data_IF_264183900613
#
_entry.id   IF_264183900613
#
_cell.length_a   1.000
_cell.length_b   1.000
_cell.length_c   1.000
_cell.angle_alpha   90.00
_cell.angle_beta   90.00
_cell.angle_gamma   90.00
#
_symmetry.space_group_name_H-M   'P 1'
#
loop_
_entity.id
_entity.type
_entity.pdbx_description
1 polymer ?
#
# COMPACT_ATOMS: atom_id res chain seq x y z
N UNK A 1 -111.23 -4.88 11.86
CA UNK A 1 -110.11 -6.23 11.82
C UNK A 1 -109.01 -4.93 11.82
N UNK A 2 -108.10 -5.34 12.56
CA UNK A 2 -106.44 -4.72 13.04
C UNK A 2 -105.58 -5.72 12.23
N UNK A 3 -104.95 -5.19 11.55
CA UNK A 3 -103.61 -5.59 10.86
C UNK A 3 -102.31 -6.33 11.87
N UNK A 4 -101.79 -7.06 12.12
CA UNK A 4 -100.36 -7.13 13.19
C UNK A 4 -99.66 -6.30 12.17
N UNK A 5 -98.44 -6.25 12.91
CA UNK A 5 -97.04 -5.68 12.62
C UNK A 5 -96.45 -6.34 11.91
N UNK A 6 -95.14 -6.07 10.97
CA UNK A 6 -94.52 -6.87 10.36
C UNK A 6 -93.14 -6.87 11.42
N UNK A 7 -92.77 -8.08 11.34
CA UNK A 7 -91.39 -7.99 12.37
C UNK A 7 -90.51 -7.77 11.35
N UNK A 8 -89.61 -6.50 10.91
CA UNK A 8 -88.18 -6.51 10.86
C UNK A 8 -87.33 -7.57 11.19
N UNK A 9 -86.60 -8.42 9.88
CA UNK A 9 -85.52 -9.09 10.26
C UNK A 9 -83.85 -8.83 10.89
N UNK A 10 -83.75 -9.23 12.25
CA UNK A 10 -82.65 -9.17 12.95
C UNK A 10 -82.05 -9.55 12.55
N UNK A 11 -80.81 -8.50 11.54
CA UNK A 11 -79.42 -8.96 11.10
C UNK A 11 -78.48 -9.44 12.24
N UNK A 12 -78.17 -10.44 12.11
CA UNK A 12 -77.28 -11.35 12.93
C UNK A 12 -75.48 -10.39 12.98
N UNK A 13 -75.76 -9.33 14.49
CA UNK A 13 -74.04 -9.39 14.23
C UNK A 13 -72.71 -9.99 14.19
N UNK A 14 -73.33 -11.43 14.37
CA UNK A 14 -72.05 -12.56 14.60
C UNK A 14 -70.97 -12.86 13.18
N UNK A 15 -71.78 -12.10 12.04
CA UNK A 15 -71.64 -12.51 11.12
C UNK A 15 -70.29 -11.24 10.28
N UNK A 16 -70.34 -10.38 10.97
CA UNK A 16 -69.72 -8.75 10.93
C UNK A 16 -68.40 -9.71 11.80
N UNK A 17 -68.71 -10.04 13.18
CA UNK A 17 -67.55 -9.84 14.08
C UNK A 17 -66.18 -11.21 13.51
N UNK A 18 -67.07 -11.87 12.75
CA UNK A 18 -66.07 -12.84 11.71
C UNK A 18 -64.89 -12.25 11.15
N UNK A 19 -65.83 -11.47 9.66
CA UNK A 19 -65.03 -11.15 8.67
C UNK A 19 -64.09 -10.23 9.40
N UNK A 20 -64.32 -9.32 10.44
CA UNK A 20 -62.96 -8.38 11.06
C UNK A 20 -61.84 -9.13 11.66
N UNK A 21 -62.31 -10.42 12.69
CA UNK A 21 -60.82 -11.12 12.58
C UNK A 21 -60.34 -12.12 11.76
N UNK A 22 -61.12 -12.24 10.78
CA UNK A 22 -60.20 -13.07 10.00
C UNK A 22 -59.58 -12.08 9.00
N UNK A 23 -59.82 -10.62 8.60
CA UNK A 23 -58.86 -9.87 7.69
C UNK A 23 -58.10 -9.19 8.50
N UNK A 24 -57.90 -9.22 10.42
CA UNK A 24 -56.99 -9.23 11.56
C UNK A 24 -56.03 -10.10 11.11
N UNK A 25 -56.30 -11.54 10.88
CA UNK A 25 -55.73 -12.10 11.20
C UNK A 25 -54.12 -12.42 9.47
N UNK A 26 -55.37 -12.47 8.85
CA UNK A 26 -54.68 -12.48 7.40
C UNK A 26 -53.35 -11.17 7.36
N UNK A 27 -54.53 -9.92 7.76
CA UNK A 27 -53.15 -8.88 7.98
C UNK A 27 -52.00 -8.81 8.87
N UNK A 28 -52.06 -10.21 9.90
CA UNK A 28 -51.29 -10.16 10.87
C UNK A 28 -50.21 -11.56 9.87
N UNK A 29 -50.90 -12.40 9.43
CA UNK A 29 -49.78 -13.04 8.69
C UNK A 29 -49.13 -13.13 7.54
N UNK A 30 -49.78 -11.52 6.67
CA UNK A 30 -48.85 -11.43 5.67
C UNK A 30 -47.74 -10.19 6.77
N UNK A 31 -48.02 -9.46 7.52
CA UNK A 31 -46.92 -8.79 7.93
C UNK A 31 -45.62 -10.06 8.79
N UNK A 32 -45.80 -10.97 9.32
CA UNK A 32 -45.21 -12.01 9.50
C UNK A 32 -44.64 -12.43 8.32
N UNK A 33 -45.12 -12.93 7.26
CA UNK A 33 -44.31 -13.42 6.42
C UNK A 33 -43.40 -12.49 6.11
N UNK A 34 -44.03 -10.60 5.75
CA UNK A 34 -42.71 -10.07 5.02
C UNK A 34 -41.55 -9.92 6.47
N UNK A 35 -41.87 -9.90 7.14
CA UNK A 35 -40.53 -10.02 8.39
C UNK A 35 -39.72 -11.16 7.78
N UNK A 36 -40.60 -12.15 7.68
CA UNK A 36 -39.90 -13.16 7.94
C UNK A 36 -39.21 -13.50 6.76
N UNK A 37 -39.43 -12.86 5.26
CA UNK A 37 -39.12 -12.85 4.42
C UNK A 37 -37.75 -11.89 4.28
N UNK A 38 -37.96 -10.65 4.82
CA UNK A 38 -37.16 -9.50 4.68
C UNK A 38 -35.76 -10.03 5.82
N UNK A 39 -36.07 -10.81 6.78
CA UNK A 39 -34.91 -11.47 7.34
C UNK A 39 -34.47 -12.54 6.72
N UNK A 40 -34.70 -13.34 5.92
CA UNK A 40 -34.62 -14.38 4.88
C UNK A 40 -33.02 -13.61 3.98
N UNK A 41 -33.73 -12.59 3.59
CA UNK A 41 -32.63 -11.50 2.45
C UNK A 41 -31.57 -11.52 3.13
N UNK A 42 -31.83 -10.96 4.40
CA UNK A 42 -30.21 -10.81 5.30
C UNK A 42 -29.88 -11.88 5.39
N UNK A 43 -30.04 -13.00 5.20
CA UNK A 43 -29.07 -14.25 5.32
C UNK A 43 -28.92 -14.91 3.89
N UNK A 44 -29.45 -14.75 2.91
CA UNK A 44 -28.51 -14.99 1.80
C UNK A 44 -26.94 -14.79 1.70
N UNK A 45 -26.12 -15.39 1.92
CA UNK A 45 -24.71 -14.59 1.28
C UNK A 45 -24.45 -14.15 0.52
N UNK A 46 -25.07 -12.63 0.22
CA UNK A 46 -24.55 -12.16 -0.93
C UNK A 46 -22.95 -12.73 -1.34
N UNK A 47 -23.00 -13.60 -2.36
CA UNK A 47 -22.10 -14.01 -3.24
C UNK A 47 -21.32 -13.42 -3.40
N UNK A 48 -20.00 -12.80 -1.99
CA UNK A 48 -18.95 -11.66 -2.00
C UNK A 48 -18.65 -12.34 -3.69
N UNK A 49 -18.54 -11.38 -4.62
CA UNK A 49 -18.38 -11.37 -6.10
C UNK A 49 -16.53 -11.82 -5.91
N UNK A 50 -16.44 -13.01 -6.60
CA UNK A 50 -15.25 -13.68 -5.90
C UNK A 50 -14.06 -13.03 -7.29
N UNK A 51 -13.71 -12.20 -6.30
CA UNK A 51 -12.70 -11.25 -6.77
C UNK A 51 -11.57 -12.42 -7.30
N UNK A 52 -11.65 -12.10 -8.77
CA UNK A 52 -10.26 -13.15 -9.36
C UNK A 52 -8.94 -12.20 -9.63
N UNK A 53 -8.46 -13.43 -8.22
CA UNK A 53 -7.09 -12.83 -7.77
C UNK A 53 -6.18 -12.95 -9.40
N UNK A 54 -5.44 -11.84 -9.52
CA UNK A 54 -4.52 -12.52 -10.20
C UNK A 54 -2.95 -12.57 -9.55
N UNK A 55 -2.92 -13.46 -9.35
CA UNK A 55 -1.61 -14.44 -9.02
C UNK A 55 -0.48 -14.41 -9.05
N UNK A 56 -0.05 -12.81 -10.34
CA UNK A 56 1.35 -12.00 -10.54
C UNK A 56 1.10 -10.75 -9.99
N UNK A 57 0.35 -10.80 -9.24
CA UNK A 57 0.10 -9.20 -9.01
C UNK A 57 0.76 -9.07 -7.62
N UNK A 58 1.18 -8.05 -6.84
CA UNK A 58 1.54 -8.08 -5.62
C UNK A 58 1.65 -6.59 -5.49
N UNK A 59 0.64 -6.40 -4.45
CA UNK A 59 0.59 -5.06 -3.46
C UNK A 59 0.90 -4.74 -2.93
N UNK A 60 2.05 -3.49 -2.36
CA UNK A 60 2.72 -3.19 -1.34
C UNK A 60 2.06 -2.30 -0.29
N UNK A 61 1.85 -1.98 0.63
CA UNK A 61 1.20 -1.62 1.52
C UNK A 61 2.21 -1.24 2.41
N UNK A 62 1.76 0.33 3.45
CA UNK A 62 2.28 0.27 4.81
C UNK A 62 1.10 0.81 5.37
N UNK A 63 0.69 -0.51 6.53
CA UNK A 63 -0.01 -0.45 7.60
C UNK A 63 0.20 0.78 8.14
N UNK A 64 0.98 0.44 9.25
CA UNK A 64 1.77 1.45 10.19
C UNK A 64 2.84 2.60 9.67
N UNK A 65 2.81 3.65 9.79
CA UNK A 65 3.83 4.71 9.45
C UNK A 65 5.27 5.05 10.48
N UNK A 66 4.90 4.99 11.41
CA UNK A 66 5.40 5.69 12.63
C UNK A 66 5.22 4.30 13.90
N UNK A 67 6.73 4.67 15.05
CA UNK A 67 6.24 4.04 16.54
C UNK A 67 6.65 5.07 17.32
N UNK A 68 5.88 5.36 18.44
CA UNK A 68 5.83 6.56 19.29
C UNK A 68 7.08 6.85 20.06
N UNK A 69 7.89 5.93 20.15
CA UNK A 69 9.18 5.66 20.42
C UNK A 69 10.03 6.22 20.05
N UNK A 70 10.14 6.73 18.34
CA UNK A 70 10.73 7.16 17.75
C UNK A 70 10.60 8.32 17.01
N UNK A 71 11.08 9.48 17.90
CA UNK A 71 11.37 10.87 16.99
C UNK A 71 11.60 11.40 16.03
N UNK A 72 12.11 9.99 15.61
CA UNK A 72 13.11 10.53 14.11
C UNK A 72 12.24 10.95 12.79
N UNK A 73 11.56 11.54 11.83
CA UNK A 73 11.05 11.32 10.99
C UNK A 73 12.01 10.68 9.57
N UNK A 74 13.18 10.32 10.04
CA UNK A 74 14.37 8.81 8.85
C UNK A 74 13.25 7.73 9.14
N UNK A 75 12.76 7.42 9.87
CA UNK A 75 11.79 5.87 9.64
C UNK A 75 10.64 6.01 8.66
N UNK A 76 9.95 7.15 8.59
CA UNK A 76 8.77 7.02 7.35
C UNK A 76 9.44 6.93 6.09
N UNK A 77 10.37 7.96 5.81
CA UNK A 77 11.34 8.14 4.83
C UNK A 77 11.95 6.78 4.48
N UNK A 78 12.57 5.69 4.99
CA UNK A 78 13.44 4.65 5.12
C UNK A 78 12.51 3.57 4.66
N UNK A 79 11.09 3.64 5.75
CA UNK A 79 10.48 2.61 4.91
C UNK A 79 9.38 2.89 3.84
N UNK A 80 9.55 4.01 3.21
CA UNK A 80 8.79 4.36 1.89
C UNK A 80 9.87 4.04 0.61
N UNK A 81 11.12 4.54 1.36
CA UNK A 81 12.17 4.03 0.31
C UNK A 81 12.50 2.40 -0.07
N UNK A 82 12.30 1.94 1.28
CA UNK A 82 12.58 0.14 1.32
C UNK A 82 11.34 -0.49 0.00
N UNK A 83 10.32 0.20 0.55
CA UNK A 83 9.57 -0.70 -0.23
C UNK A 83 9.14 -0.02 -1.85
N UNK A 84 9.46 0.84 -2.71
CA UNK A 84 10.30 1.09 -3.73
C UNK A 84 11.35 0.47 -4.24
N UNK A 85 12.57 0.38 -3.26
CA UNK A 85 13.69 -0.98 -3.72
C UNK A 85 12.65 -2.47 -4.23
N UNK A 86 12.09 -2.52 -3.29
CA UNK A 86 11.11 -3.63 -3.28
C UNK A 86 10.80 -3.83 -4.80
N UNK A 87 10.11 -3.05 -4.67
CA UNK A 87 9.04 -2.52 -6.07
C UNK A 87 9.53 -2.59 -7.50
N UNK A 88 10.72 -1.71 -7.34
CA UNK A 88 11.80 -1.82 -8.71
C UNK A 88 12.51 -3.07 -8.79
N UNK A 89 12.83 -3.82 -7.59
CA UNK A 89 13.75 -5.16 -7.76
C UNK A 89 12.44 -6.19 -8.14
N UNK A 90 11.31 -6.51 -7.83
CA UNK A 90 10.85 -7.25 -8.40
C UNK A 90 9.38 -7.43 -9.44
N UNK A 91 9.36 -6.07 -9.79
CA UNK A 91 9.18 -5.57 -10.98
C UNK A 91 10.54 -6.08 -12.15
N UNK A 92 11.26 -6.06 -11.99
CA UNK A 92 13.17 -6.54 -13.08
C UNK A 92 12.92 -8.06 -13.35
N UNK A 93 11.82 -9.16 -12.35
CA UNK A 93 12.00 -10.57 -12.51
C UNK A 93 10.90 -10.51 -13.48
N UNK A 94 9.93 -9.24 -14.04
CA UNK A 94 9.56 -10.00 -15.58
C UNK A 94 8.01 -10.88 -15.11
N UNK A 95 7.77 -11.37 -14.02
CA UNK A 95 7.43 -12.47 -13.48
C UNK A 95 5.75 -11.86 -12.68
N UNK A 96 5.77 -10.96 -12.22
CA UNK A 96 5.47 -10.07 -11.28
C UNK A 96 4.94 -9.10 -11.95
N UNK A 97 3.49 -8.17 -10.88
CA UNK A 97 3.01 -6.95 -11.52
C UNK A 97 3.25 -6.26 -10.14
N UNK A 98 4.23 -4.97 -9.70
CA UNK A 98 3.84 -4.87 -8.43
C UNK A 98 3.08 -3.11 -8.43
N UNK A 99 1.85 -3.25 -7.88
CA UNK A 99 1.32 -1.90 -6.95
C UNK A 99 1.90 -1.34 -6.16
N UNK A 100 2.87 -0.29 -5.79
CA UNK A 100 2.55 0.46 -4.97
C UNK A 100 1.64 0.98 -4.29
N UNK A 101 0.96 0.87 -3.24
CA UNK A 101 0.19 1.60 -2.84
C UNK A 101 0.52 2.52 -1.26
N UNK A 102 1.77 2.28 -0.84
CA UNK A 102 2.45 2.87 -0.16
C UNK A 102 2.09 4.46 -0.04
N UNK A 103 2.41 4.98 -1.65
CA UNK A 103 2.38 6.75 -1.66
C UNK A 103 0.62 6.71 -2.37
N UNK A 104 0.33 5.92 -3.04
CA UNK A 104 -1.51 5.90 -3.28
C UNK A 104 -2.04 5.86 -2.42
N UNK A 105 -3.26 6.49 -2.19
CA UNK A 105 -4.55 5.98 -0.99
C UNK A 105 -5.30 5.42 -1.68
N UNK A 106 -5.17 4.07 -2.37
CA UNK A 106 -6.16 3.71 -3.65
C UNK A 106 -6.84 2.72 -2.56
N UNK A 107 -8.08 2.93 -2.28
CA UNK A 107 -9.30 2.18 -1.48
C UNK A 107 -10.00 1.07 -2.18
N UNK A 108 -9.25 0.78 -3.40
CA UNK A 108 -10.35 -0.31 -4.34
C UNK A 108 -10.24 -2.03 -3.99
N UNK A 109 -11.00 -2.50 -3.74
CA UNK A 109 -10.81 -3.97 -3.81
C UNK A 109 -9.69 -4.43 -4.21
N UNK A 110 -8.46 -4.63 -3.82
CA UNK A 110 -7.22 -5.43 -4.44
C UNK A 110 -7.92 -6.39 -5.03
N UNK A 111 -7.24 -6.93 -6.30
CA UNK A 111 -7.23 -8.17 -7.23
C UNK A 111 -5.89 -8.71 -7.17
N UNK A 112 -4.68 -7.98 -6.58
CA UNK A 112 -3.69 -8.63 -6.18
C UNK A 112 -4.01 -10.08 -6.15
N UNK A 113 -3.13 -10.98 -6.61
CA UNK A 113 -2.65 -12.64 -5.58
C UNK A 113 -2.49 -12.41 -4.11
N UNK A 114 -1.21 -11.25 -4.59
CA UNK A 114 -0.12 -11.32 -2.71
C UNK A 114 -0.66 -9.90 -2.29
N UNK A 115 -0.19 -9.83 -1.10
CA UNK A 115 -0.10 -8.50 -0.45
C UNK A 115 1.53 -8.58 0.24
N UNK A 116 2.37 -7.35 0.21
CA UNK A 116 2.96 -6.96 1.16
C UNK A 116 3.17 -6.55 1.90
N UNK A 117 2.70 -6.20 2.89
CA UNK A 117 2.72 -5.42 4.13
C UNK A 117 3.98 -4.91 4.90
N UNK A 118 4.25 -3.47 4.84
CA UNK A 118 5.27 -3.11 5.58
C UNK A 118 4.80 -2.02 7.30
N UNK A 119 4.87 -2.95 8.06
CA UNK A 119 4.56 -1.87 9.66
C UNK A 119 5.36 -1.59 10.22
N UNK A 120 5.35 -0.45 11.04
CA UNK A 120 6.11 -0.15 12.31
C UNK A 120 5.79 -1.14 13.29
N UNK A 121 6.20 -1.69 14.58
CA UNK A 121 5.43 -2.03 15.83
C UNK A 121 5.99 -1.48 17.36
N UNK A 122 5.93 -1.02 17.70
CA UNK A 122 5.71 -0.86 19.17
C UNK A 122 6.15 -2.16 19.57
N UNK A 123 6.93 -2.52 20.29
CA UNK A 123 7.48 -3.61 21.27
C UNK A 123 8.25 -3.67 22.51
N UNK A 124 7.13 -3.41 23.67
CA UNK A 124 7.76 -4.08 25.14
C UNK A 124 8.74 -4.66 25.29
N UNK A 125 9.88 -4.79 25.15
CA UNK A 125 11.15 -5.83 25.45
C UNK A 125 11.96 -5.17 26.52
N UNK A 126 11.98 -6.29 28.00
CA UNK A 126 12.78 -5.79 29.04
C UNK A 126 12.96 -4.24 29.46
N UNK A 127 11.33 -3.85 29.67
CA UNK A 127 11.14 -2.69 29.90
C UNK A 127 11.83 -0.90 29.27
N UNK A 128 11.79 -1.10 27.54
CA UNK A 128 12.32 -0.91 27.05
C UNK A 128 11.19 -0.62 25.93
N UNK A 129 10.72 0.00 25.27
CA UNK A 129 9.73 -0.11 24.03
C UNK A 129 10.74 0.29 22.96
N UNK A 130 10.66 -1.21 22.17
CA UNK A 130 12.00 -0.83 21.04
C UNK A 130 10.68 -1.27 19.52
N UNK A 131 10.84 -0.28 18.51
CA UNK A 131 10.46 0.53 17.29
C UNK A 131 11.04 -1.22 16.13
N UNK A 132 10.05 -2.07 15.84
CA UNK A 132 10.25 -3.10 15.13
C UNK A 132 10.04 -2.60 13.67
N UNK A 133 10.77 -2.83 12.05
CA UNK A 133 10.04 -2.60 10.88
C UNK A 133 8.98 -4.53 10.80
N UNK A 134 8.00 -4.44 10.74
CA UNK A 134 7.55 -5.68 10.39
C UNK A 134 7.36 -5.72 9.01
N UNK A 135 7.70 -6.70 8.09
CA UNK A 135 7.32 -7.30 6.52
C UNK A 135 6.49 -8.34 6.93
N UNK A 136 5.49 -8.28 6.19
CA UNK A 136 4.82 -9.26 6.10
C UNK A 136 3.87 -9.92 4.70
N UNK A 137 4.21 -11.10 3.77
CA UNK A 137 3.59 -11.19 2.86
C UNK A 137 2.79 -12.55 3.23
N UNK A 138 1.63 -12.01 2.15
CA UNK A 138 0.53 -13.01 2.11
C UNK A 138 -0.33 -13.35 1.29
N UNK A 139 -0.29 -14.47 0.67
CA UNK A 139 -0.90 -15.15 -0.31
C UNK A 139 -2.82 -14.75 -0.38
N UNK A 140 -3.31 -14.68 -1.07
CA UNK A 140 -4.49 -13.04 -1.10
C UNK A 140 -5.41 -14.47 -0.95
N UNK A 141 -5.16 -15.77 -1.89
CA UNK A 141 -6.14 -16.64 -2.56
C UNK A 141 -6.88 -17.66 -1.20
N UNK A 142 -5.42 -17.73 -0.58
CA UNK A 142 -6.03 -18.58 0.66
C UNK A 142 -5.46 -17.78 2.21
N UNK A 143 -5.21 -16.40 2.19
CA UNK A 143 -4.80 -15.91 3.27
C UNK A 143 -3.43 -16.40 4.06
N UNK A 144 -2.60 -17.47 3.51
CA UNK A 144 -1.62 -17.77 4.01
C UNK A 144 -0.66 -16.62 4.38
N UNK A 145 0.56 -17.06 5.55
CA UNK A 145 1.65 -15.81 5.24
C UNK A 145 2.70 -16.83 4.63
N UNK A 146 3.56 -15.92 3.51
CA UNK A 146 4.57 -16.66 2.91
C UNK A 146 5.65 -16.15 3.39
N UNK A 147 5.68 -14.89 4.23
CA UNK A 147 6.85 -14.18 5.03
C UNK A 147 6.62 -13.62 6.08
N UNK A 148 7.44 -13.66 7.05
CA UNK A 148 7.06 -12.61 7.75
C UNK A 148 8.09 -12.59 9.18
N UNK A 149 8.81 -11.04 8.94
CA UNK A 149 10.23 -10.93 9.26
C UNK A 149 9.94 -9.61 10.44
N UNK A 150 10.75 -9.47 11.55
CA UNK A 150 11.03 -8.14 11.59
C UNK A 150 12.51 -7.65 12.28
N UNK A 151 12.58 -6.45 12.00
CA UNK A 151 13.88 -5.78 11.68
C UNK A 151 14.06 -4.60 13.11
N UNK A 152 14.83 -4.62 13.94
CA UNK A 152 15.14 -3.25 14.22
C UNK A 152 16.69 -2.56 14.00
N UNK A 153 15.60 -1.41 13.27
CA UNK A 153 16.57 -0.28 12.43
C UNK A 153 17.57 0.00 13.56
N UNK A 154 18.79 0.40 13.18
CA UNK A 154 19.45 1.35 13.47
C UNK A 154 20.82 1.92 12.37
N UNK A 155 21.03 3.18 12.72
CA UNK A 155 21.63 3.51 11.91
C UNK A 155 22.96 2.75 10.76
N UNK A 156 23.39 1.53 11.51
CA UNK A 156 24.16 0.94 10.55
C UNK A 156 23.82 -0.41 10.17
N UNK A 157 22.48 -0.64 10.37
CA UNK A 157 22.19 -2.12 9.64
C UNK A 157 21.46 -2.17 8.82
N UNK A 158 20.86 -0.67 7.88
CA UNK A 158 19.97 -0.57 7.27
C UNK A 158 20.23 -1.43 5.72
N UNK A 159 21.37 -1.40 5.20
CA UNK A 159 21.93 -2.23 4.10
C UNK A 159 21.78 -4.13 4.28
N UNK A 160 21.97 -4.05 5.39
CA UNK A 160 22.20 -5.61 5.79
C UNK A 160 20.20 -5.72 5.60
N UNK A 161 19.65 -5.08 6.43
CA UNK A 161 17.94 -5.32 6.20
C UNK A 161 17.59 -5.56 4.52
N UNK A 162 18.00 -4.81 3.77
CA UNK A 162 17.54 -4.30 2.77
C UNK A 162 18.10 -5.97 2.05
N UNK A 163 19.16 -6.67 1.90
CA UNK A 163 19.90 -7.86 1.39
C UNK A 163 19.40 -8.44 1.98
N UNK A 164 18.75 -8.66 3.30
CA UNK A 164 18.29 -9.94 3.71
C UNK A 164 16.48 -10.00 3.23
N UNK A 165 16.09 -8.66 3.25
CA UNK A 165 14.73 -8.61 2.99
C UNK A 165 14.44 -9.18 1.27
N UNK A 166 15.51 -8.73 0.54
CA UNK A 166 15.13 -9.25 -0.92
C UNK A 166 15.85 -11.15 -0.74
N UNK A 167 16.20 -11.24 0.12
CA UNK A 167 16.60 -12.74 -0.35
C UNK A 167 15.81 -13.73 0.27
N UNK A 168 14.75 -13.03 1.48
CA UNK A 168 13.62 -13.24 1.96
C UNK A 168 12.92 -13.79 1.06
N UNK A 169 12.34 -12.38 0.22
CA UNK A 169 10.99 -11.88 -0.59
C UNK A 169 11.47 -13.63 -1.75
N UNK A 170 12.85 -13.55 -2.26
CA UNK A 170 13.24 -14.18 -3.19
C UNK A 170 12.68 -16.23 -2.74
N UNK A 171 12.97 -16.24 -1.59
CA UNK A 171 12.73 -17.41 -1.07
C UNK A 171 11.14 -18.15 -1.42
N UNK A 172 10.42 -16.84 -0.59
CA UNK A 172 9.31 -16.84 -0.51
C UNK A 172 8.75 -17.02 -1.12
N UNK A 173 8.57 -16.29 -2.53
CA UNK A 173 8.06 -15.97 -3.48
C UNK A 173 8.67 -17.27 -4.90
N UNK A 174 9.90 -18.18 -4.30
CA UNK A 174 10.52 -18.96 -5.34
C UNK A 174 10.89 -18.80 -6.77
N UNK A 175 11.15 -17.42 -6.75
CA UNK A 175 12.14 -16.99 -7.53
C UNK A 175 13.73 -16.66 -7.56
N UNK A 176 14.72 -16.91 -7.95
CA UNK A 176 16.27 -16.22 -7.44
C UNK A 176 15.73 -15.34 -8.06
N UNK A 177 16.97 -14.58 -7.28
CA UNK A 177 17.55 -13.00 -8.02
C UNK A 177 18.57 -13.06 -9.39
N UNK A 178 18.21 -13.09 -10.30
CA UNK A 178 19.05 -12.83 -11.12
C UNK A 178 20.39 -12.30 -10.96
N UNK A 179 21.62 -12.92 -10.48
CA UNK A 179 23.02 -12.59 -10.44
C UNK A 179 23.55 -11.23 -10.89
N UNK A 180 23.09 -11.30 -12.03
CA UNK A 180 23.26 -9.37 -12.15
C UNK A 180 22.76 -8.68 -11.37
N UNK A 181 21.51 -8.58 -11.06
CA UNK A 181 20.82 -7.75 -10.73
C UNK A 181 21.42 -7.92 -9.18
N UNK A 182 22.06 -8.54 -8.06
CA UNK A 182 22.63 -8.55 -7.05
C UNK A 182 24.13 -7.40 -7.19
N UNK A 183 24.67 -8.07 -8.50
CA UNK A 183 25.77 -7.30 -8.60
C UNK A 183 25.55 -6.24 -8.92
N UNK A 184 24.61 -5.64 -9.76
CA UNK A 184 24.17 -3.90 -9.71
C UNK A 184 23.71 -3.38 -8.41
N UNK A 185 22.67 -3.76 -7.91
CA UNK A 185 22.12 -3.55 -6.45
C UNK A 185 23.55 -3.05 -5.24
N UNK A 186 24.49 -4.01 -5.46
CA UNK A 186 25.85 -3.73 -4.62
C UNK A 186 26.56 -2.54 -5.49
N UNK A 187 26.28 -2.17 -6.25
CA UNK A 187 27.37 -1.22 -7.30
C UNK A 187 26.36 0.06 -6.75
N UNK A 188 25.37 0.11 -7.07
CA UNK A 188 24.74 1.53 -6.80
C UNK A 188 24.20 1.82 -5.29
N UNK A 189 23.97 1.10 -4.16
CA UNK A 189 23.30 1.10 -3.10
C UNK A 189 24.84 1.72 -2.63
N UNK A 190 24.67 2.60 -1.55
CA UNK A 190 25.94 3.29 -1.14
C UNK A 190 26.55 2.31 -0.18
N UNK A 191 27.93 2.04 -0.13
CA UNK A 191 28.20 1.23 1.27
C UNK A 191 28.01 1.87 2.57
N UNK A 192 27.32 3.37 2.62
CA UNK A 192 27.57 3.84 4.29
C UNK A 192 25.73 3.86 4.51
N UNK A 193 25.08 2.97 5.03
CA UNK A 193 24.01 3.22 5.90
C UNK A 193 23.59 4.60 6.33
N UNK A 194 24.64 6.04 6.63
CA UNK A 194 24.05 7.29 6.84
C UNK A 194 23.72 7.87 5.83
N UNK A 195 24.16 7.09 4.52
CA UNK A 195 24.08 7.90 3.01
C UNK A 195 22.57 7.48 2.75
N UNK A 196 22.36 6.39 3.14
CA UNK A 196 21.00 5.50 1.81
C UNK A 196 19.96 6.04 2.78
N UNK A 197 20.00 6.60 4.04
CA UNK A 197 19.09 7.31 5.34
C UNK A 197 18.65 8.36 4.52
N UNK A 198 19.98 9.24 4.18
CA UNK A 198 19.78 10.64 3.22
C UNK A 198 19.10 10.60 1.85
N UNK A 199 19.78 9.49 1.37
CA UNK A 199 18.74 9.16 0.04
C UNK A 199 17.53 9.30 0.28
N UNK A 200 16.90 8.17 0.94
CA UNK A 200 15.74 7.84 0.87
C UNK A 200 14.92 9.23 1.65
N UNK A 201 15.53 10.02 2.42
CA UNK A 201 14.66 11.09 2.97
C UNK A 201 14.81 12.19 1.95
N UNK A 202 15.80 12.33 1.17
CA UNK A 202 15.75 12.83 -0.45
C UNK A 202 14.69 12.52 -1.55
N UNK A 203 14.31 11.15 -1.79
CA UNK A 203 13.21 10.81 -2.20
C UNK A 203 11.62 10.72 -1.36
N UNK A 204 11.63 10.72 -0.17
CA UNK A 204 10.49 11.57 0.43
C UNK A 204 10.13 13.20 0.07
N UNK A 205 11.13 13.75 0.45
CA UNK A 205 11.11 14.95 -0.42
C UNK A 205 10.67 15.30 -1.52
N UNK A 206 11.46 14.50 -2.35
CA UNK A 206 11.01 14.59 -3.69
C UNK A 206 9.68 14.45 -4.44
N UNK A 207 8.84 13.35 -3.39
CA UNK A 207 7.33 13.14 -3.59
C UNK A 207 6.69 13.88 -2.77
N UNK A 208 7.05 14.68 -2.11
CA UNK A 208 6.11 15.98 -1.74
C UNK A 208 5.78 16.75 -2.72
N UNK A 209 7.14 17.16 -3.50
CA UNK A 209 6.76 18.28 -4.64
C UNK A 209 6.62 19.66 -4.72
N UNK A 210 6.46 20.09 -3.28
CA UNK A 210 6.70 21.61 -3.43
C UNK A 210 8.00 22.02 -3.02
N UNK A 211 8.06 23.24 -3.20
CA UNK A 211 9.15 24.32 -3.54
C UNK A 211 10.15 23.50 -2.45
N UNK A 212 9.75 24.09 -1.20
CA UNK A 212 10.31 23.70 -0.01
C UNK A 212 11.22 22.60 0.08
N UNK A 213 10.59 21.32 0.04
CA UNK A 213 10.79 19.96 0.05
C UNK A 213 11.32 19.38 -1.30
N UNK A 214 11.36 20.20 -2.35
CA UNK A 214 12.23 20.20 -3.58
C UNK A 214 13.93 20.68 -3.14
N UNK A 215 14.05 21.63 -2.80
CA UNK A 215 15.01 22.57 -2.06
C UNK A 215 15.99 21.75 -1.09
N UNK A 216 15.09 21.14 -0.19
CA UNK A 216 15.85 19.93 0.98
C UNK A 216 16.33 18.71 0.08
N UNK A 217 15.83 18.24 -0.82
CA UNK A 217 15.94 17.13 -1.17
C UNK A 217 17.13 17.44 -2.13
N UNK A 218 17.24 18.17 -3.46
CA UNK A 218 18.36 19.13 -3.33
C UNK A 218 20.05 19.07 -3.16
N UNK A 219 19.77 19.73 -1.82
CA UNK A 219 20.52 19.87 -0.89
C UNK A 219 21.23 18.43 -0.55
N UNK A 220 19.81 17.77 -0.02
CA UNK A 220 20.46 15.85 0.99
C UNK A 220 21.09 15.45 -0.95
N UNK A 221 20.91 15.39 -1.71
CA UNK A 221 20.96 14.57 -2.56
C UNK A 221 22.97 15.30 -3.28
N UNK A 222 22.78 16.87 -3.25
CA UNK A 222 24.36 17.20 -3.19
C UNK A 222 25.20 16.98 -2.52
N UNK A 223 25.21 16.54 -1.18
CA UNK A 223 26.12 16.64 0.05
C UNK A 223 26.33 14.51 -0.26
N UNK A 224 25.30 14.11 -0.87
CA UNK A 224 25.51 12.73 -0.93
C UNK A 224 26.37 12.38 -2.27
N UNK A 225 25.80 13.20 -3.58
CA UNK A 225 26.71 13.40 -4.51
C UNK A 225 28.41 14.13 -4.55
N UNK A 226 28.01 14.56 -3.52
CA UNK A 226 29.90 15.22 -3.38
C UNK A 226 30.77 14.39 -2.82
N UNK A 227 29.80 13.55 -1.68
CA UNK A 227 30.42 12.13 -0.43
C UNK A 227 30.77 11.25 -1.34
N UNK A 228 29.98 10.84 -2.34
CA UNK A 228 29.94 9.33 -2.67
C UNK A 228 29.68 9.82 -4.39
N UNK A 229 30.48 10.18 -5.18
CA UNK A 229 29.98 10.66 -6.53
C UNK A 229 29.82 9.27 -7.41
N UNK A 230 30.18 7.94 -6.83
CA UNK A 230 29.80 6.65 -7.09
C UNK A 230 28.24 5.98 -7.10
N UNK A 231 27.69 6.96 -6.49
CA UNK A 231 26.16 6.33 -6.30
C UNK A 231 25.16 7.11 -7.02
N UNK A 232 25.18 6.30 -7.89
CA UNK A 232 24.58 6.07 -9.41
C UNK A 232 22.81 6.87 -9.10
N UNK A 233 22.24 5.95 -8.31
CA UNK A 233 21.02 6.22 -7.76
C UNK A 233 20.95 7.83 -7.59
N UNK A 234 21.79 8.60 -6.19
CA UNK A 234 21.72 9.96 -6.09
C UNK A 234 22.03 10.60 -7.09
N UNK A 235 22.90 9.94 -8.12
CA UNK A 235 22.83 11.39 -9.04
C UNK A 235 21.78 11.08 -9.65
N UNK A 236 21.11 10.17 -10.51
CA UNK A 236 19.90 10.01 -10.98
C UNK A 236 18.72 11.23 -10.37
N UNK A 237 18.69 10.73 -9.12
CA UNK A 237 17.66 11.00 -8.28
C UNK A 237 17.59 12.91 -8.16
N UNK A 238 18.99 13.28 -8.06
CA UNK A 238 19.23 14.69 -8.16
C UNK A 238 18.71 15.40 -9.10
N UNK A 239 19.41 14.74 -10.61
CA UNK A 239 19.16 15.41 -12.20
C UNK A 239 17.36 15.46 -12.04
N UNK A 240 16.83 14.41 -11.86
CA UNK A 240 15.21 14.19 -11.47
C UNK A 240 14.59 15.53 -10.98
N UNK A 241 14.98 15.61 -9.60
CA UNK A 241 14.91 17.00 -8.56
C UNK A 241 15.26 18.18 -9.17
N UNK A 242 16.30 18.46 -10.02
CA UNK A 242 16.93 20.00 -11.01
C UNK A 242 15.87 19.78 -12.15
N UNK A 243 15.51 18.95 -12.95
CA UNK A 243 14.38 18.98 -13.78
C UNK A 243 12.84 19.36 -12.94
N UNK A 244 12.10 18.68 -12.30
CA UNK A 244 11.39 18.95 -11.61
C UNK A 244 11.35 20.59 -11.17
N UNK A 245 12.37 20.87 -10.49
CA UNK A 245 12.76 22.54 -9.93
C UNK A 245 12.92 23.15 -11.19
N UNK A 246 13.26 22.90 -12.07
CA UNK A 246 13.59 23.94 -13.59
C UNK A 246 12.05 23.93 -14.07
N UNK A 247 11.05 22.95 -14.02
CA UNK A 247 9.82 23.43 -14.34
C UNK A 247 8.88 24.28 -13.78
N UNK A 248 9.45 24.74 -12.28
CA UNK A 248 8.67 24.99 -11.71
C UNK A 248 9.39 26.81 -11.69
N UNK A 249 10.71 26.67 -11.65
CA UNK A 249 11.83 28.06 -11.74
C UNK A 249 12.77 27.41 -12.62
N UNK A 250 12.87 28.12 -14.09
CA UNK A 250 13.63 28.49 -14.64
C UNK A 250 15.22 28.71 -14.89
N UNK A 251 16.02 27.25 -14.81
CA UNK A 251 16.97 27.66 -15.06
C UNK A 251 17.79 28.46 -15.83
N UNK A 252 19.04 28.86 -15.57
CA UNK A 252 20.32 29.56 -16.39
C UNK A 252 20.51 28.69 -17.47
N UNK A 253 21.14 29.43 -18.49
CA UNK A 253 21.53 28.27 -19.56
C UNK A 253 22.64 28.13 -19.26
N UNK A 254 23.57 28.15 -17.90
CA UNK A 254 24.93 27.51 -18.14
C UNK A 254 24.49 26.47 -16.94
N UNK A 255 23.22 26.33 -15.91
CA UNK A 255 22.62 24.75 -15.53
C UNK A 255 22.35 24.68 -15.79
N UNK A 256 21.17 24.69 -16.60
CA UNK A 256 21.10 23.57 -17.52
C UNK A 256 21.65 23.31 -18.69
N UNK A 257 22.86 24.01 -19.22
CA UNK A 257 23.35 22.65 -20.13
C UNK A 257 24.75 21.84 -18.94
N UNK A 258 24.84 22.19 -17.87
CA UNK A 258 25.37 21.72 -16.96
C UNK A 258 24.24 20.49 -15.99
N UNK A 259 23.30 20.41 -16.42
CA UNK A 259 21.86 19.68 -16.25
C UNK A 259 21.95 18.68 -17.65
N UNK A 260 21.71 19.04 -18.32
CA UNK A 260 22.25 18.19 -19.55
C UNK A 260 23.03 17.38 -20.05
N UNK A 261 24.55 17.78 -19.70
CA UNK A 261 25.36 17.14 -19.39
C UNK A 261 25.88 15.87 -18.44
N UNK A 262 25.21 16.28 -17.40
CA UNK A 262 24.82 14.98 -16.16
C UNK A 262 24.06 13.99 -16.84
N UNK A 263 22.75 14.25 -17.08
CA UNK A 263 21.94 13.55 -17.52
C UNK A 263 22.73 12.48 -18.66
N UNK A 264 23.26 13.20 -19.73
CA UNK A 264 24.20 12.25 -20.51
C UNK A 264 25.10 11.42 -20.13
N UNK A 265 25.55 12.13 -18.69
CA UNK A 265 26.75 11.03 -17.88
C UNK A 265 26.11 9.63 -17.40
N UNK A 266 25.07 10.26 -17.19
CA UNK A 266 23.76 8.63 -16.18
C UNK A 266 23.82 8.06 -17.16
N UNK A 267 22.91 8.22 -18.27
CA UNK A 267 22.45 7.73 -19.53
C UNK A 267 23.64 6.72 -20.06
N UNK A 268 24.39 6.68 -19.94
CA UNK A 268 25.14 6.04 -20.90
C UNK A 268 26.22 5.01 -19.97
N UNK A 269 25.72 4.86 -18.30
CA UNK A 269 26.59 4.44 -17.27
C UNK A 269 26.23 2.91 -17.44
N UNK A 270 26.64 1.70 -17.24
CA UNK A 270 26.88 0.95 -17.66
C UNK A 270 25.77 0.01 -16.77
N UNK A 271 25.58 0.56 -15.49
CA UNK A 271 24.94 -0.26 -14.03
C UNK A 271 23.63 0.23 -14.89
N UNK A 272 23.09 1.16 -15.65
CA UNK A 272 21.38 1.79 -15.38
C UNK A 272 20.81 1.13 -16.41
N UNK A 273 21.67 0.77 -17.79
CA UNK A 273 21.65 0.27 -18.71
C UNK A 273 21.29 -1.29 -18.27
N UNK A 274 21.75 -1.93 -17.32
CA UNK A 274 21.21 -3.05 -16.94
C UNK A 274 20.09 -3.33 -16.39
N UNK A 275 19.57 -2.71 -16.04
CA UNK A 275 18.43 -2.85 -15.09
C UNK A 275 16.63 -2.23 -15.83
N UNK A 276 17.34 -1.78 -17.16
CA UNK A 276 16.05 -2.08 -18.06
C UNK A 276 16.06 -3.50 -19.31
#
# INVERSE_FOLDING_TARGET
TATPPEQSPVKSKRFTTFWVWFFFLLSLGICVALVAFSSLDTRLPMSKSRILLNPRDIDINMVNKSCNSWSSPYQLSYAIGVGDLVATSLNTFSTFMVHDKINYNIDEPSSSGKTLSIAFVNQRQYRAQQCFMSIKLVDNADGSTMLDKRYVITNGNQLAIQNDLLESLSKALNQPWPQRMQETLQQILPHRGALLTNFYQAHDYLLHGDDKSLNRASELLGEIVQSSPEFTYARAEKALVDIVRHSQHPLDEKQLAALNTEIDNIVTLPELNNLS
#
